data_IF_031907676025
#
_entry.id   IF_031907676025
#
_cell.length_a   1.000
_cell.length_b   1.000
_cell.length_c   1.000
_cell.angle_alpha   90.00
_cell.angle_beta   90.00
_cell.angle_gamma   90.00
#
_symmetry.space_group_name_H-M   'P 1'
#
loop_
_entity.id
_entity.type
_entity.pdbx_description
1 polymer ?
#
# COMPACT_ATOMS: atom_id res chain seq x y z
N UNK A 1 8.92 -4.24 -6.69
CA UNK A 1 8.62 -4.72 -5.80
C UNK A 1 7.60 -5.18 -6.51
N UNK A 2 6.58 -6.50 -6.00
CA UNK A 2 5.37 -7.07 -6.71
C UNK A 2 4.41 -6.60 -6.94
N UNK A 3 3.75 -6.46 -8.07
CA UNK A 3 2.57 -5.77 -8.07
C UNK A 3 1.75 -6.94 -8.80
N UNK A 4 0.21 -6.90 -8.00
CA UNK A 4 -1.12 -7.15 -9.15
C UNK A 4 -2.28 -6.30 -9.40
N UNK A 5 -2.46 -6.65 -10.47
CA UNK A 5 -3.15 -5.82 -11.65
C UNK A 5 -4.68 -6.52 -11.40
N UNK A 6 -5.53 -5.82 -11.52
CA UNK A 6 -7.18 -6.09 -11.46
C UNK A 6 -7.67 -5.28 -12.38
N UNK A 7 -7.73 -5.48 -13.57
CA UNK A 7 -8.29 -5.31 -15.03
C UNK A 7 -10.05 -5.89 -15.38
N UNK A 8 -10.81 -5.06 -15.83
CA UNK A 8 -11.94 -5.47 -16.52
C UNK A 8 -11.90 -3.77 -18.04
N UNK A 9 -13.38 -4.58 -18.72
CA UNK A 9 -13.26 -3.29 -19.43
C UNK A 9 -13.59 -2.12 -19.22
N UNK A 10 -13.80 -1.44 -17.76
CA UNK A 10 -13.84 -0.33 -17.14
C UNK A 10 -13.19 0.12 -16.27
N UNK A 11 -12.22 -0.84 -15.38
CA UNK A 11 -11.26 -0.23 -14.32
C UNK A 11 -9.92 -1.31 -14.46
N UNK A 12 -8.55 -0.62 -14.36
CA UNK A 12 -8.00 -0.96 -14.11
C UNK A 12 -6.99 -0.43 -12.39
N UNK A 13 -6.81 -1.37 -11.72
CA UNK A 13 -6.43 -1.43 -10.29
C UNK A 13 -5.31 -1.92 -10.00
N UNK A 14 -4.58 -1.24 -9.68
CA UNK A 14 -3.09 -1.82 -9.27
C UNK A 14 -2.55 -2.10 -8.03
N UNK A 15 -1.92 -2.45 -7.44
CA UNK A 15 -2.19 -3.07 -5.99
C UNK A 15 -0.55 -3.23 -5.67
N UNK A 16 0.19 -2.82 -5.11
CA UNK A 16 1.52 -3.21 -4.18
C UNK A 16 1.58 -4.06 -3.62
N UNK A 17 1.39 -4.93 -3.79
CA UNK A 17 1.27 -6.75 -2.77
C UNK A 17 2.60 -6.78 -2.33
N UNK A 18 3.71 -6.39 -2.86
CA UNK A 18 5.13 -6.06 -2.55
C UNK A 18 5.27 -5.17 -1.35
N UNK A 19 4.32 -4.02 -0.89
CA UNK A 19 4.20 -3.11 0.06
C UNK A 19 3.37 -2.44 0.30
N UNK A 20 2.13 -2.88 1.57
CA UNK A 20 1.23 -2.67 2.17
C UNK A 20 0.22 -2.94 1.49
N UNK A 21 -0.12 -3.21 0.18
CA UNK A 21 -1.35 -4.08 -0.47
C UNK A 21 -1.51 -2.13 -0.92
N UNK A 22 -0.56 -1.53 -0.80
CA UNK A 22 -0.99 -0.36 -1.62
C UNK A 22 -1.71 -0.32 -2.79
N UNK A 23 -2.81 0.19 -2.97
CA UNK A 23 -3.50 0.78 -3.94
C UNK A 23 -2.75 2.39 -4.72
N UNK A 24 -2.21 1.99 -5.76
CA UNK A 24 -1.31 3.15 -6.43
C UNK A 24 -1.91 3.51 -7.57
N UNK A 25 -2.93 2.82 -8.22
CA UNK A 25 -3.85 2.93 -9.47
C UNK A 25 -5.04 2.27 -9.43
N UNK A 26 -6.35 3.21 -9.28
CA UNK A 26 -7.68 3.50 -9.21
C UNK A 26 -8.07 3.77 -10.61
N UNK A 27 -8.23 3.56 -12.02
CA UNK A 27 -8.44 4.23 -13.35
C UNK A 27 -9.65 3.88 -13.49
N UNK A 28 -10.39 3.87 -14.27
CA UNK A 28 -11.47 4.35 -14.82
C UNK A 28 -11.26 4.83 -16.22
N UNK A 29 -11.18 3.30 -17.34
CA UNK A 29 -10.73 3.43 -18.72
C UNK A 29 -11.27 4.17 -19.95
N UNK A 30 -12.58 4.05 -19.58
CA UNK A 30 -13.29 5.64 -20.58
C UNK A 30 -12.84 6.81 -20.83
N UNK A 31 -12.67 7.25 -19.62
CA UNK A 31 -12.02 8.67 -18.99
C UNK A 31 -10.63 8.44 -19.06
N UNK A 32 -9.89 8.23 -19.19
CA UNK A 32 -8.42 8.01 -19.11
C UNK A 32 -8.21 8.28 -17.51
N UNK A 33 -9.28 7.72 -16.41
CA UNK A 33 -9.60 8.86 -15.28
C UNK A 33 -8.59 7.84 -14.06
N UNK A 34 -7.52 8.60 -13.26
CA UNK A 34 -7.08 7.68 -11.91
C UNK A 34 -7.52 8.14 -10.98
N UNK A 35 -8.59 8.46 -10.11
CA UNK A 35 -8.70 7.94 -8.92
C UNK A 35 -7.96 8.63 -7.77
N UNK A 36 -6.39 7.68 -7.85
CA UNK A 36 -5.35 7.85 -7.04
C UNK A 36 -4.63 9.58 -6.75
N UNK A 37 -4.23 10.17 -5.93
CA UNK A 37 -3.54 10.64 -5.60
C UNK A 37 -2.09 10.31 -6.13
N UNK A 38 -1.72 11.47 -6.77
CA UNK A 38 -0.24 10.93 -7.39
C UNK A 38 0.46 12.17 -6.84
N UNK A 39 1.94 11.87 -6.00
CA UNK A 39 2.77 13.32 -5.36
C UNK A 39 3.73 13.10 -6.33
N UNK A 40 3.97 14.42 -6.25
CA UNK A 40 5.61 14.32 -7.23
C UNK A 40 6.55 13.48 -6.72
N UNK A 41 6.61 12.68 -5.73
CA UNK A 41 7.68 11.69 -5.08
C UNK A 41 7.07 10.22 -5.78
N UNK A 42 8.26 9.61 -6.23
CA UNK A 42 8.25 7.75 -6.62
C UNK A 42 7.60 7.52 -5.54
N UNK A 43 7.42 6.36 -6.28
CA UNK A 43 6.99 4.98 -5.07
C UNK A 43 8.47 4.18 -4.69
N UNK A 44 9.05 4.46 -3.51
CA UNK A 44 10.18 3.33 -2.78
C UNK A 44 9.77 2.58 -2.01
N UNK A 45 11.05 1.44 -2.74
CA UNK A 45 10.86 0.43 -1.89
C UNK A 45 11.65 0.22 -1.10
N UNK A 46 10.63 0.04 0.27
CA UNK A 46 11.22 -0.01 2.04
C UNK A 46 12.75 -0.73 2.23
N UNK A 47 12.48 -1.96 1.34
CA UNK A 47 13.82 -3.18 1.53
C UNK A 47 14.70 -2.53 0.65
N UNK A 48 14.82 -1.19 -0.23
CA UNK A 48 16.22 -1.08 -0.83
C UNK A 48 16.49 0.16 -0.54
N UNK A 49 15.38 1.53 -0.07
CA UNK A 49 15.46 2.55 0.09
C UNK A 49 15.24 2.49 1.54
N UNK A 50 16.16 2.66 2.65
CA UNK A 50 15.84 2.90 4.21
C UNK A 50 16.24 4.48 4.46
N UNK A 51 14.62 4.63 4.95
CA UNK A 51 14.55 6.00 5.54
C UNK A 51 15.88 6.11 6.64
N UNK A 52 16.59 7.05 6.48
CA UNK A 52 17.98 7.24 7.18
C UNK A 52 17.60 7.41 8.57
N UNK A 53 16.70 7.44 9.18
CA UNK A 53 15.79 7.67 10.46
C UNK A 53 15.01 7.01 10.88
N UNK A 54 15.41 5.71 11.71
CA UNK A 54 13.72 4.98 12.41
C UNK A 54 13.30 5.81 13.61
N UNK A 55 12.18 5.62 14.14
CA UNK A 55 11.72 5.79 14.93
C UNK A 55 11.04 7.16 15.56
N UNK A 56 10.82 7.74 14.30
CA UNK A 56 10.74 8.84 14.05
C UNK A 56 9.15 9.23 14.29
N UNK A 57 8.67 10.48 14.43
CA UNK A 57 7.40 10.35 14.61
C UNK A 57 6.11 10.59 13.33
N UNK A 58 7.09 10.55 11.57
CA UNK A 58 6.59 11.39 10.93
C UNK A 58 7.15 10.22 9.82
N UNK A 59 7.94 9.18 10.38
CA UNK A 59 8.32 7.79 9.59
C UNK A 59 7.37 7.47 8.24
N UNK A 60 6.15 7.23 8.11
CA UNK A 60 5.42 6.86 7.36
C UNK A 60 5.37 7.76 6.05
N UNK A 61 5.87 9.21 6.22
CA UNK A 61 5.89 10.14 5.19
C UNK A 61 6.75 9.75 4.16
N UNK A 62 7.86 9.81 4.88
CA UNK A 62 9.33 9.03 4.20
C UNK A 62 8.95 8.20 2.93
N UNK A 63 8.01 7.09 2.98
CA UNK A 63 7.55 6.80 1.91
C UNK A 63 5.95 6.90 1.67
N UNK A 64 5.30 7.97 1.63
CA UNK A 64 4.09 8.12 1.68
C UNK A 64 4.23 9.15 -0.01
N UNK A 65 3.24 8.43 -0.78
CA UNK A 65 3.43 9.06 -2.48
C UNK A 65 2.00 9.19 -3.13
N UNK A 66 1.39 9.38 -2.29
CA UNK A 66 -0.19 9.31 -2.36
C UNK A 66 -1.00 7.91 -2.42
N UNK A 67 -2.19 7.49 -3.48
CA UNK A 67 -2.61 6.60 -3.31
C UNK A 67 -3.57 6.10 -2.48
N UNK A 68 -3.96 4.72 -1.90
CA UNK A 68 -4.13 4.46 -0.82
C UNK A 68 -3.14 3.24 -0.02
N UNK A 69 -3.37 3.42 1.07
CA UNK A 69 -2.63 2.94 2.11
C UNK A 69 -3.48 2.45 3.65
N UNK A 70 -3.62 0.68 3.62
CA UNK A 70 -3.64 0.63 5.23
C UNK A 70 -2.97 0.86 6.17
N UNK A 71 -3.52 1.53 7.24
CA UNK A 71 -3.42 1.81 8.14
C UNK A 71 -3.87 0.77 9.63
N UNK A 72 -2.42 0.33 10.53
CA UNK A 72 -2.82 -0.68 11.48
C UNK A 72 -1.65 -0.93 11.62
N UNK A 73 -1.22 -0.80 12.84
CA UNK A 73 -2.22 -0.75 14.27
C UNK A 73 -3.06 0.56 14.56
N UNK A 74 -1.84 1.40 14.61
CA UNK A 74 -2.46 3.14 14.98
C UNK A 74 -2.44 3.96 13.62
N UNK A 75 -2.83 4.70 14.00
CA UNK A 75 -2.76 6.47 13.25
C UNK A 75 -1.63 7.22 13.40
N UNK A 76 -2.06 7.81 15.29
CA UNK A 76 -0.77 8.70 15.41
C UNK A 76 0.18 7.77 16.09
N UNK A 77 1.38 8.66 16.54
CA UNK A 77 2.54 8.05 17.21
C UNK A 77 2.02 7.59 18.16
N UNK A 78 2.62 6.55 19.57
CA UNK A 78 2.24 5.97 21.01
C UNK A 78 3.47 5.35 21.16
N UNK A 79 3.59 5.18 22.57
CA UNK A 79 4.42 4.09 23.15
C UNK A 79 3.28 2.99 23.64
N UNK A 80 3.86 1.62 23.34
CA UNK A 80 3.32 0.66 23.74
C UNK A 80 4.10 -0.18 24.99
N UNK A 81 3.99 -0.23 26.03
CA UNK A 81 4.47 -1.45 26.64
C UNK A 81 6.38 -1.25 26.67
N UNK A 82 6.80 -0.06 26.42
CA UNK A 82 8.30 0.48 26.15
C UNK A 82 8.15 0.32 24.61
N UNK A 83 7.90 -0.14 23.79
CA UNK A 83 8.34 0.12 22.23
C UNK A 83 7.06 1.49 21.90
N UNK A 84 8.57 2.36 21.07
CA UNK A 84 7.78 3.48 20.29
C UNK A 84 7.05 2.90 19.00
N UNK A 85 5.66 3.09 18.74
CA UNK A 85 5.22 3.22 17.62
C UNK A 85 5.41 4.41 16.91
N UNK A 86 5.71 4.32 15.28
CA UNK A 86 5.75 5.78 14.51
C UNK A 86 4.00 5.75 14.09
N UNK A 87 3.97 6.68 13.61
CA UNK A 87 2.94 7.44 12.66
C UNK A 87 2.27 6.56 11.81
N UNK A 88 0.70 5.81 11.37
CA UNK A 88 0.15 5.20 10.56
C UNK A 88 1.01 3.22 10.46
N UNK A 89 1.79 3.12 11.45
CA UNK A 89 1.81 1.28 11.96
C UNK A 89 2.44 1.22 11.02
N UNK A 90 3.14 -0.04 11.12
CA UNK A 90 3.79 -0.54 10.14
C UNK A 90 3.45 -1.53 8.85
N UNK A 91 2.16 -1.94 8.45
CA UNK A 91 1.59 -2.88 8.00
C UNK A 91 1.65 -2.06 6.22
N UNK A 92 1.78 -1.09 6.30
CA UNK A 92 1.72 0.17 5.06
C UNK A 92 3.33 -0.08 4.11
N UNK A 93 4.06 -0.41 4.91
CA UNK A 93 5.71 -1.14 4.07
C UNK A 93 6.20 -2.38 4.58
N UNK A 94 5.48 -3.24 4.77
CA UNK A 94 6.20 -4.78 4.43
C UNK A 94 5.39 -5.51 3.38
N UNK A 95 5.72 -6.51 2.94
CA UNK A 95 4.99 -7.31 1.78
C UNK A 95 3.82 -8.03 2.50
N UNK A 96 2.80 -7.97 1.41
CA UNK A 96 1.74 -8.46 1.93
C UNK A 96 1.62 -10.29 0.90
N UNK A 97 0.83 -11.28 1.80
CA UNK A 97 1.29 -12.39 0.69
C UNK A 97 -0.59 -12.50 0.24
N UNK A 98 -0.47 -12.99 -0.88
CA UNK A 98 -1.85 -12.63 -1.90
C UNK A 98 -2.43 -14.00 -2.53
N UNK A 99 -3.64 -14.36 -2.86
CA UNK A 99 -4.25 -15.00 -3.72
C UNK A 99 -5.44 -14.65 -4.47
N UNK A 100 -5.29 -15.00 -5.97
CA UNK A 100 -6.25 -14.52 -7.02
C UNK A 100 -7.53 -15.68 -6.14
N UNK A 101 -8.73 -15.19 -5.73
CA UNK A 101 -10.28 -16.24 -6.05
C UNK A 101 -10.52 -15.99 -6.47
N UNK A 102 -10.78 -15.00 -7.82
CA UNK A 102 -11.87 -15.93 -8.66
C UNK A 102 -11.57 -14.17 -10.01
N UNK A 103 -11.01 -15.00 -11.54
CA UNK A 103 -10.68 -14.58 -12.50
C UNK A 103 -11.04 -14.84 -13.88
N UNK A 104 -12.85 -14.26 -13.97
CA UNK A 104 -13.31 -15.06 -14.90
C UNK A 104 -14.36 -13.70 -15.75
N UNK A 105 -15.24 -13.81 -16.53
CA UNK A 105 -15.74 -12.48 -17.83
C UNK A 105 -16.10 -12.01 -16.46
N UNK A 106 -16.98 -12.18 -15.61
CA UNK A 106 -18.06 -11.98 -15.09
C UNK A 106 -17.01 -10.90 -13.61
N UNK A 107 -16.30 -11.46 -13.01
CA UNK A 107 -15.66 -11.29 -11.75
C UNK A 107 -13.86 -11.35 -11.80
N UNK A 108 -13.04 -9.83 -11.31
CA UNK A 108 -11.92 -10.97 -10.62
C UNK A 108 -11.87 -10.12 -8.99
N UNK A 109 -11.03 -11.10 -8.41
CA UNK A 109 -11.44 -10.84 -6.96
C UNK A 109 -9.40 -11.28 -6.59
N UNK A 110 -9.18 -10.39 -5.13
CA UNK A 110 -7.81 -10.73 -4.72
C UNK A 110 -8.25 -11.05 -3.47
N UNK A 111 -7.93 -11.78 -2.68
CA UNK A 111 -7.57 -11.68 -1.26
C UNK A 111 -6.43 -11.42 -0.35
N UNK A 112 -5.87 -10.48 -0.07
CA UNK A 112 -4.71 -10.09 0.66
C UNK A 112 -4.29 -10.20 2.21
N UNK A 113 -3.14 -10.77 2.53
CA UNK A 113 -3.21 -10.68 3.53
C UNK A 113 -1.70 -10.55 4.22
N UNK A 114 -1.38 -10.17 5.91
CA UNK A 114 0.00 -10.09 6.24
C UNK A 114 -0.31 -10.12 7.70
N UNK A 115 0.82 -10.80 8.40
CA UNK A 115 1.00 -11.14 9.76
C UNK A 115 2.16 -9.39 10.42
N UNK A 116 1.73 -8.60 10.58
CA UNK A 116 2.72 -7.76 11.52
C UNK A 116 3.28 -8.14 12.43
N UNK A 117 4.91 -7.43 12.67
CA UNK A 117 5.48 -8.25 13.65
C UNK A 117 5.43 -8.60 14.97
#
# INVERSE_FOLDING_TARGET
MKVVWLENDYLKIGILVGRGSDIFEFRYKPLDCDFMLRLAKGIRNPLQDFSQMRNTPNQFEDYYYGGWQEILPNSPTFNYRGASLGQHGEISLIPWKYSIVENDAKKVSIKLWTRPL
#
